data_IF_499512990556
#
_entry.id   IF_499512990556
#
_cell.length_a   1.000
_cell.length_b   1.000
_cell.length_c   1.000
_cell.angle_alpha   90.00
_cell.angle_beta   90.00
_cell.angle_gamma   90.00
#
_symmetry.space_group_name_H-M   'P 1'
#
loop_
_entity.id
_entity.type
_entity.pdbx_description
1 polymer ?
#
# COMPACT_ATOMS: atom_id res chain seq x y z
N UNK A 1 15.57 -9.91 -18.94
CA UNK A 1 15.10 -9.88 -17.36
C UNK A 1 14.03 -11.42 -17.04
N UNK A 2 14.76 -11.61 -15.76
CA UNK A 2 14.48 -12.94 -15.69
C UNK A 2 13.60 -12.69 -14.75
N UNK A 3 12.27 -12.17 -15.01
CA UNK A 3 11.07 -12.76 -15.07
C UNK A 3 10.41 -13.51 -15.99
N UNK A 4 11.08 -14.28 -16.19
CA UNK A 4 10.58 -15.60 -17.22
C UNK A 4 9.05 -16.07 -16.95
N UNK A 5 8.09 -15.70 -17.33
CA UNK A 5 6.52 -15.92 -17.60
C UNK A 5 5.57 -17.39 -16.23
N UNK A 6 6.93 -17.81 -15.70
CA UNK A 6 6.23 -18.99 -14.80
C UNK A 6 6.40 -18.88 -13.36
N UNK A 7 7.51 -17.91 -12.96
CA UNK A 7 7.35 -17.74 -11.67
C UNK A 7 5.98 -17.14 -10.77
N UNK A 8 5.49 -16.04 -11.62
CA UNK A 8 4.47 -15.22 -10.91
C UNK A 8 2.95 -16.24 -10.83
N UNK A 9 2.64 -16.95 -11.85
CA UNK A 9 1.80 -17.90 -11.83
C UNK A 9 2.13 -18.88 -10.62
N UNK A 10 3.41 -19.67 -10.66
CA UNK A 10 3.74 -20.01 -9.42
C UNK A 10 3.53 -19.90 -8.09
N UNK A 11 3.77 -18.57 -7.80
CA UNK A 11 3.95 -18.23 -6.64
C UNK A 11 2.23 -17.67 -6.33
N UNK A 12 1.57 -17.24 -7.19
CA UNK A 12 -0.24 -16.76 -6.90
C UNK A 12 -0.52 -18.10 -6.60
N UNK A 13 -0.51 -19.41 -7.32
CA UNK A 13 -0.72 -20.99 -6.64
C UNK A 13 -0.50 -21.12 -5.01
N UNK A 14 0.82 -20.55 -5.19
CA UNK A 14 1.23 -21.13 -3.59
C UNK A 14 0.57 -19.92 -2.40
N UNK A 15 -0.28 -19.09 -2.87
CA UNK A 15 -0.81 -18.09 -2.05
C UNK A 15 -2.21 -18.28 -1.83
N UNK A 16 -2.88 -19.02 -2.93
CA UNK A 16 -4.20 -19.76 -3.11
C UNK A 16 -4.60 -20.77 -2.82
N UNK A 17 -3.66 -21.56 -2.72
CA UNK A 17 -3.93 -23.27 -2.18
C UNK A 17 -4.09 -22.98 -1.15
N UNK A 18 -4.38 -24.13 -0.28
CA UNK A 18 -4.09 -24.01 1.38
C UNK A 18 -2.54 -25.17 2.22
N UNK A 19 -1.60 -24.06 1.38
CA UNK A 19 -0.26 -23.85 2.20
C UNK A 19 -0.42 -23.54 3.43
N UNK A 20 0.60 -23.94 3.85
CA UNK A 20 0.91 -23.51 5.44
C UNK A 20 1.73 -22.12 5.50
N UNK A 21 1.43 -21.53 6.58
CA UNK A 21 1.82 -20.19 6.64
C UNK A 21 2.83 -19.92 6.62
N UNK A 22 4.04 -20.70 6.60
CA UNK A 22 5.36 -20.52 5.83
C UNK A 22 5.47 -20.45 4.27
N UNK A 23 4.94 -20.90 3.62
CA UNK A 23 4.96 -20.81 2.40
C UNK A 23 4.17 -19.94 1.88
N UNK A 24 2.93 -18.89 2.41
CA UNK A 24 2.18 -17.88 2.18
C UNK A 24 3.62 -16.68 2.47
N UNK A 25 3.90 -16.77 3.79
CA UNK A 25 4.95 -15.24 4.00
C UNK A 25 5.94 -15.45 2.90
N UNK A 26 6.57 -16.82 2.69
CA UNK A 26 7.72 -16.43 1.75
C UNK A 26 7.09 -16.74 0.31
N UNK A 27 5.89 -16.83 -0.12
CA UNK A 27 5.69 -16.63 -1.62
C UNK A 27 5.43 -14.68 -1.44
N UNK A 28 4.29 -14.22 -0.41
CA UNK A 28 4.24 -13.05 0.48
C UNK A 28 6.04 -12.00 -0.47
N UNK A 29 6.97 -12.32 0.56
CA UNK A 29 8.38 -11.56 0.64
C UNK A 29 8.83 -12.06 -0.92
N UNK A 30 8.58 -12.96 -1.34
CA UNK A 30 9.47 -13.12 -3.15
C UNK A 30 8.49 -11.77 -4.00
N UNK A 31 6.94 -12.12 -3.61
CA UNK A 31 6.41 -10.62 -4.28
C UNK A 31 6.94 -9.11 -3.93
N UNK A 32 7.19 -8.94 -2.75
CA UNK A 32 7.55 -7.61 -2.22
C UNK A 32 8.95 -7.66 -3.24
N UNK A 33 9.51 -8.18 -2.92
CA UNK A 33 10.85 -7.81 -4.05
C UNK A 33 10.79 -7.65 -5.28
N UNK A 34 9.76 -8.89 -5.81
CA UNK A 34 9.65 -8.44 -7.19
C UNK A 34 9.02 -7.06 -7.28
N UNK A 35 8.15 -6.55 -6.78
CA UNK A 35 7.88 -5.28 -6.72
C UNK A 35 8.68 -4.19 -6.70
N UNK A 36 9.85 -4.53 -5.75
CA UNK A 36 10.49 -3.21 -5.47
C UNK A 36 11.55 -2.95 -6.87
N UNK A 37 11.67 -3.93 -7.65
CA UNK A 37 12.08 -3.29 -9.14
C UNK A 37 11.39 -2.52 -9.95
N UNK A 38 11.08 -2.47 -11.23
CA UNK A 38 10.61 -1.23 -12.06
C UNK A 38 9.63 -1.52 -12.41
N UNK A 39 9.02 -0.30 -13.10
CA UNK A 39 7.34 -0.25 -13.67
C UNK A 39 6.99 -1.52 -14.24
N UNK A 40 7.88 -2.15 -14.87
CA UNK A 40 7.65 -3.61 -15.96
C UNK A 40 7.51 -5.02 -15.11
N UNK A 41 7.62 -5.21 -13.88
CA UNK A 41 7.81 -5.91 -12.81
C UNK A 41 6.92 -5.70 -12.05
N UNK A 42 6.15 -4.35 -11.72
CA UNK A 42 4.83 -3.77 -11.02
C UNK A 42 3.88 -4.40 -12.10
N UNK A 43 3.82 -4.02 -13.37
CA UNK A 43 2.94 -4.54 -14.43
C UNK A 43 2.87 -6.17 -14.62
N UNK A 44 4.39 -6.69 -14.80
CA UNK A 44 4.00 -8.43 -14.46
C UNK A 44 3.15 -8.87 -13.80
N UNK A 45 3.02 -8.41 -12.37
CA UNK A 45 2.16 -8.67 -11.04
C UNK A 45 0.83 -8.17 -11.28
N UNK A 46 0.76 -7.56 -11.55
CA UNK A 46 -1.08 -6.51 -11.80
C UNK A 46 -1.48 -7.33 -13.17
N UNK A 47 -0.63 -7.92 -14.37
CA UNK A 47 -1.34 -8.82 -15.49
C UNK A 47 -1.27 -10.14 -14.97
N UNK A 48 -1.00 -10.84 -13.62
CA UNK A 48 -0.44 -12.04 -13.22
C UNK A 48 -1.79 -12.06 -11.99
N UNK A 49 -2.75 -10.77 -11.84
CA UNK A 49 -3.72 -10.33 -11.13
C UNK A 49 -3.52 -11.25 -9.22
N UNK A 50 -2.58 -10.93 -8.80
CA UNK A 50 -1.86 -10.65 -7.88
C UNK A 50 -2.42 -10.16 -6.75
N UNK A 51 -2.11 -8.67 -7.15
CA UNK A 51 -2.54 -7.54 -6.17
C UNK A 51 -4.03 -7.79 -5.46
N UNK A 52 -5.14 -8.87 -6.44
CA UNK A 52 -6.38 -8.69 -5.29
C UNK A 52 -6.04 -9.40 -4.08
N UNK A 53 -5.41 -10.48 -4.57
CA UNK A 53 -4.64 -11.67 -3.32
C UNK A 53 -3.75 -11.22 -2.15
N UNK A 54 -3.22 -10.28 -2.62
CA UNK A 54 -2.12 -9.25 -1.60
C UNK A 54 -3.03 -8.75 -0.55
N UNK A 55 -3.95 -7.75 -1.77
CA UNK A 55 -4.97 -7.00 -0.65
C UNK A 55 -5.90 -7.82 0.18
N UNK A 56 -6.70 -8.97 -0.10
CA UNK A 56 -7.39 -9.54 0.54
C UNK A 56 -6.40 -10.89 1.54
N UNK A 57 -4.61 -11.11 1.78
CA UNK A 57 -4.09 -11.38 2.34
C UNK A 57 -3.92 -10.28 3.51
N UNK A 58 -3.67 -8.71 3.33
CA UNK A 58 -3.49 -7.64 4.30
C UNK A 58 -4.87 -7.70 5.43
N UNK A 59 -6.44 -8.28 4.49
CA UNK A 59 -7.76 -8.00 5.62
C UNK A 59 -7.32 -8.99 6.72
N UNK A 60 -6.79 -10.47 6.08
CA UNK A 60 -7.84 -11.63 6.63
C UNK A 60 -6.53 -12.77 7.20
N UNK A 61 -5.40 -12.78 6.73
CA UNK A 61 -4.25 -12.95 6.81
C UNK A 61 -3.72 -13.28 8.36
N UNK A 62 -2.77 -13.92 8.97
CA UNK A 62 -2.33 -13.36 10.07
C UNK A 62 -1.01 -12.46 9.65
N UNK A 63 -1.08 -11.66 11.17
CA UNK A 63 0.28 -10.40 11.16
C UNK A 63 1.78 -10.86 10.56
N UNK A 64 2.39 -11.92 10.37
CA UNK A 64 3.54 -12.25 9.96
C UNK A 64 3.50 -12.22 8.16
N UNK A 65 1.91 -12.73 7.95
CA UNK A 65 1.77 -12.36 6.39
C UNK A 65 1.40 -11.33 5.71
N UNK A 66 0.81 -10.57 6.80
CA UNK A 66 0.22 -8.74 6.49
C UNK A 66 1.26 -8.12 6.61
N UNK A 67 2.47 -8.31 7.15
CA UNK A 67 4.02 -7.42 7.14
C UNK A 67 4.02 -7.52 5.74
N UNK A 68 4.42 -8.82 5.32
CA UNK A 68 5.20 -9.12 4.04
C UNK A 68 4.29 -8.26 2.74
N UNK A 69 2.91 -8.71 2.75
CA UNK A 69 1.86 -8.12 1.69
C UNK A 69 1.92 -6.40 1.96
N UNK A 70 2.11 -5.75 3.06
CA UNK A 70 2.23 -3.98 3.60
C UNK A 70 3.27 -3.98 2.86
N UNK A 71 4.52 -4.39 2.59
CA UNK A 71 5.72 -4.30 2.04
C UNK A 71 5.64 -4.41 0.41
N UNK A 72 5.19 -5.29 -0.06
CA UNK A 72 4.29 -5.47 -2.00
C UNK A 72 3.55 -4.47 -2.19
N UNK A 73 2.85 -4.06 -1.09
CA UNK A 73 2.03 -2.51 -1.85
C UNK A 73 2.58 -1.58 -1.33
N UNK A 74 3.57 -1.27 -0.80
CA UNK A 74 4.36 -0.09 -0.39
C UNK A 74 5.30 -0.23 -1.74
N UNK A 75 6.24 -0.92 -1.79
CA UNK A 75 6.95 -1.14 -3.12
C UNK A 75 6.43 -0.80 -4.34
N UNK A 76 5.08 -1.32 -4.51
CA UNK A 76 4.31 -0.95 -5.68
C UNK A 76 4.25 0.31 -5.69
N UNK A 77 3.85 1.18 -4.32
CA UNK A 77 3.51 2.47 -4.35
C UNK A 77 4.40 3.45 -4.70
N UNK A 78 6.09 3.16 -4.26
CA UNK A 78 7.12 3.66 -4.25
C UNK A 78 7.71 3.73 -5.88
N UNK A 79 7.71 2.87 -6.34
CA UNK A 79 7.87 2.49 -7.91
C UNK A 79 7.41 2.76 -9.32
N UNK A 80 5.86 2.72 -8.82
CA UNK A 80 4.67 2.31 -10.16
C UNK A 80 4.69 3.34 -10.44
N UNK A 81 4.26 3.57 -11.74
CA UNK A 81 3.31 4.32 -12.09
C UNK A 81 2.19 5.14 -11.93
N UNK A 82 1.59 6.51 -11.62
CA UNK A 82 0.17 6.39 -11.51
C UNK A 82 -0.76 5.34 -11.82
N UNK A 83 -1.10 5.21 -13.21
CA UNK A 83 -2.04 4.25 -13.26
C UNK A 83 -1.73 2.96 -12.93
N UNK A 84 -0.64 2.39 -12.63
CA UNK A 84 -0.66 1.45 -11.25
C UNK A 84 -0.72 1.45 -10.02
N UNK A 85 -0.88 3.01 -9.59
CA UNK A 85 -1.16 2.99 -7.99
C UNK A 85 -2.56 3.33 -8.02
N UNK A 86 -2.87 4.07 -9.05
CA UNK A 86 -4.53 3.80 -9.36
C UNK A 86 -4.99 2.55 -9.15
N UNK A 87 -4.76 1.59 -10.11
CA UNK A 87 -5.08 0.13 -10.04
C UNK A 87 -5.50 -0.34 -8.78
N UNK A 88 -4.04 -0.66 -7.56
CA UNK A 88 -3.42 -0.64 -6.16
C UNK A 88 -4.80 -0.45 -5.33
N UNK A 89 -5.02 1.04 -5.81
CA UNK A 89 -6.09 2.01 -5.14
C UNK A 89 -7.94 1.17 -5.34
N UNK A 90 -8.09 0.53 -6.56
CA UNK A 90 -8.95 0.10 -7.13
C UNK A 90 -9.45 -1.04 -6.41
N UNK A 91 -8.15 -2.03 -6.08
CA UNK A 91 -8.45 -3.11 -5.48
C UNK A 91 -8.93 -3.05 -4.23
N UNK A 92 -8.83 -1.79 -3.48
CA UNK A 92 -9.18 -1.83 -2.12
C UNK A 92 -8.39 -1.81 -1.14
N UNK A 93 -6.62 -1.55 -1.70
CA UNK A 93 -5.95 -1.58 -0.79
C UNK A 93 -5.73 -0.53 0.66
N UNK A 94 -6.46 0.56 0.28
CA UNK A 94 -6.31 1.83 1.26
C UNK A 94 -6.78 1.30 2.92
N UNK A 95 -8.05 0.54 2.66
CA UNK A 95 -8.62 0.05 3.90
C UNK A 95 -7.37 -0.63 5.10
N UNK A 96 -7.25 -1.79 4.37
CA UNK A 96 -5.66 -2.11 5.04
C UNK A 96 -4.66 -1.41 5.60
N UNK A 97 -4.06 -0.92 4.44
CA UNK A 97 -3.36 -0.10 4.96
C UNK A 97 -3.29 1.10 5.90
N UNK A 98 -4.25 1.48 5.93
CA UNK A 98 -5.15 2.35 7.75
C UNK A 98 -5.19 1.32 8.61
N UNK A 99 -5.41 0.23 8.22
CA UNK A 99 -5.82 -0.76 9.96
C UNK A 99 -4.24 -0.92 10.61
N UNK A 100 -3.26 -1.00 9.39
CA UNK A 100 -2.06 -0.93 9.63
C UNK A 100 -1.03 -0.12 10.19
N UNK A 101 -1.56 1.21 10.22
CA UNK A 101 -1.09 2.21 11.62
C UNK A 101 -1.16 2.18 12.62
N UNK A 102 -2.42 1.19 13.22
CA UNK A 102 -3.02 1.10 14.89
C UNK A 102 -1.39 0.12 15.21
N UNK A 103 -0.38 -0.96 14.12
CA UNK A 103 0.87 -1.79 14.52
C UNK A 103 1.35 -1.21 15.76
N UNK A 104 1.99 -2.36 16.34
CA UNK A 104 2.98 -1.74 17.65
C UNK A 104 4.27 -1.96 16.93
N UNK A 105 4.31 -2.73 15.13
CA UNK A 105 5.46 -2.46 14.86
C UNK A 105 5.79 -1.08 13.99
N UNK A 106 7.19 -0.25 14.42
CA UNK A 106 7.21 0.89 13.81
C UNK A 106 7.43 0.64 12.31
N UNK A 107 8.13 -0.17 12.19
CA UNK A 107 8.73 -0.30 10.57
C UNK A 107 7.36 -0.35 9.89
N UNK A 108 6.77 -1.12 10.41
CA UNK A 108 5.00 -1.20 9.50
C UNK A 108 4.17 -0.23 8.80
N UNK A 109 4.29 0.86 10.55
CA UNK A 109 3.63 1.83 10.51
C UNK A 109 4.22 2.91 9.10
N UNK A 110 5.94 3.01 8.98
CA UNK A 110 6.55 4.06 8.28
C UNK A 110 5.84 3.51 6.83
N UNK A 111 6.20 2.38 6.70
CA UNK A 111 5.51 1.53 5.47
C UNK A 111 4.74 1.71 4.99
N UNK A 112 3.55 1.26 5.39
CA UNK A 112 1.84 1.89 5.42
C UNK A 112 2.06 3.48 5.36
N UNK A 113 2.74 4.56 6.48
CA UNK A 113 3.04 5.46 5.72
C UNK A 113 3.44 6.37 4.54
N UNK A 114 4.34 5.53 4.18
CA UNK A 114 4.87 5.91 2.55
C UNK A 114 3.80 5.11 1.69
N UNK A 115 3.44 4.34 1.81
CA UNK A 115 2.54 4.12 0.93
C UNK A 115 0.84 5.04 0.72
N UNK A 116 0.86 5.14 1.77
CA UNK A 116 -0.31 6.42 1.83
C UNK A 116 0.02 7.45 0.83
N UNK A 117 1.06 7.73 1.67
CA UNK A 117 1.92 9.65 0.84
C UNK A 117 1.95 9.38 -0.46
N UNK A 118 2.14 8.30 -0.87
CA UNK A 118 2.45 8.16 -2.37
C UNK A 118 1.04 8.15 -3.28
N UNK A 119 -0.12 7.40 -2.98
CA UNK A 119 -1.15 7.59 -3.04
C UNK A 119 -1.88 8.55 -3.06
N UNK A 120 -1.50 9.27 -1.99
CA UNK A 120 -2.40 11.19 -1.90
C UNK A 120 -1.42 11.85 -2.59
N UNK A 121 0.18 11.64 -2.94
CA UNK A 121 0.60 12.37 -3.77
C UNK A 121 -0.30 12.46 -5.50
N UNK A 122 -0.63 10.88 -5.79
CA UNK A 122 -1.08 10.67 -7.00
C UNK A 122 -2.62 11.23 -7.47
N UNK A 123 -3.52 11.67 -5.51
CA UNK A 123 -4.32 12.18 -5.97
C UNK A 123 -4.45 13.61 -6.04
N UNK A 124 -3.59 14.12 -5.44
CA UNK A 124 -3.33 15.87 -5.66
C UNK A 124 -2.78 15.78 -7.46
N UNK A 125 -2.14 14.99 -7.94
CA UNK A 125 -1.95 15.02 -9.43
C UNK A 125 -2.98 15.06 -10.05
N UNK A 126 -4.11 14.28 -10.09
CA UNK A 126 -5.60 14.13 -10.37
C UNK A 126 -6.20 15.53 -10.13
N UNK A 127 -6.22 15.82 -8.93
CA UNK A 127 -6.86 17.11 -8.89
C UNK A 127 -6.76 18.50 -9.73
N UNK A 128 -5.08 18.86 -9.72
CA UNK A 128 -4.39 19.57 -10.73
C UNK A 128 -5.20 19.47 -12.31
N UNK A 129 -5.11 17.84 -12.80
CA UNK A 129 -5.80 17.89 -13.70
C UNK A 129 -7.46 18.06 -13.87
N UNK A 130 -7.73 18.55 -12.96
CA UNK A 130 -8.97 19.03 -13.24
C UNK A 130 -10.30 17.66 -13.22
N UNK A 131 -9.65 16.83 -13.04
CA UNK A 131 -10.98 15.59 -12.83
C UNK A 131 -11.34 15.06 -11.71
N UNK A 132 -11.79 15.94 -10.86
CA UNK A 132 -12.25 15.63 -9.42
C UNK A 132 -12.56 16.94 -8.68
N UNK A 133 -13.14 18.27 -9.27
CA UNK A 133 -14.14 18.80 -8.33
C UNK A 133 -12.98 19.92 -7.83
N UNK A 134 -12.07 19.81 -7.84
CA UNK A 134 -10.66 20.49 -7.23
C UNK A 134 -10.25 20.26 -5.37
N UNK A 135 -10.84 18.41 -5.65
CA UNK A 135 -10.57 17.72 -4.19
C UNK A 135 -9.55 16.20 -4.73
N UNK A 136 -8.82 15.87 -3.58
CA UNK A 136 -8.19 15.12 -3.55
C UNK A 136 -9.23 13.75 -3.29
N UNK A 137 -9.30 13.06 -4.44
CA UNK A 137 -10.00 11.98 -4.50
C UNK A 137 -9.63 10.79 -3.20
N UNK A 138 -8.72 10.31 -3.26
CA UNK A 138 -7.70 9.49 -2.17
C UNK A 138 -7.39 9.87 -0.85
N UNK A 139 -7.52 11.37 -0.82
CA UNK A 139 -7.28 12.26 1.12
C UNK A 139 -9.21 11.71 1.34
N UNK A 140 -10.05 11.63 0.56
CA UNK A 140 -11.59 11.32 0.82
C UNK A 140 -11.56 9.53 1.17
N UNK A 141 -11.04 9.09 0.33
CA UNK A 141 -11.11 7.69 0.42
C UNK A 141 -10.67 7.59 1.37
N UNK A 142 -9.08 7.85 1.87
CA UNK A 142 -8.94 7.46 3.32
C UNK A 142 -9.80 8.11 4.72
N UNK A 143 -10.39 9.34 4.44
CA UNK A 143 -11.16 9.79 5.63
C UNK A 143 -12.34 8.47 5.51
N UNK A 144 -13.19 8.32 4.71
CA UNK A 144 -13.97 7.33 4.99
C UNK A 144 -13.43 5.85 5.61
N UNK A 145 -12.63 5.17 5.59
CA UNK A 145 -11.88 4.40 6.13
C UNK A 145 -11.46 4.39 7.43
N UNK A 146 -11.54 5.83 8.33
CA UNK A 146 -11.05 6.06 9.25
C UNK A 146 -9.65 6.42 9.34
N UNK A 147 -9.15 6.59 8.02
CA UNK A 147 -7.54 6.96 7.59
C UNK A 147 -6.55 8.10 8.77
N UNK A 148 -7.70 8.91 8.31
CA UNK A 148 -7.57 10.23 8.91
C UNK A 148 -7.14 10.43 10.50
N UNK A 149 -8.33 9.72 11.11
CA UNK A 149 -7.82 9.82 13.05
C UNK A 149 -6.61 8.82 12.74
N UNK A 150 -6.67 7.79 12.33
CA UNK A 150 -5.20 7.14 12.48
C UNK A 150 -3.97 7.56 12.35
N UNK A 151 -3.97 8.54 11.35
CA UNK A 151 -2.52 9.61 11.14
C UNK A 151 -2.84 10.78 11.83
N UNK A 152 -3.55 11.55 12.32
CA UNK A 152 -3.71 11.89 13.73
C UNK A 152 -3.16 11.37 14.85
N UNK A 153 -3.60 10.33 15.21
CA UNK A 153 -3.35 9.56 16.41
C UNK A 153 -1.53 9.08 16.46
N UNK A 154 -1.02 9.27 14.95
CA UNK A 154 0.65 9.06 15.05
C UNK A 154 1.04 9.82 15.10
N UNK A 155 0.48 11.23 15.64
CA UNK A 155 1.36 12.88 15.69
C UNK A 155 1.91 12.56 17.46
N UNK A 156 1.26 11.38 18.32
CA UNK A 156 1.57 10.86 19.57
C UNK A 156 2.57 9.67 19.64
N UNK A 157 3.20 9.58 18.40
CA UNK A 157 3.66 8.20 18.59
C UNK A 157 5.13 8.43 18.31
N UNK A 158 5.86 7.61 19.61
CA UNK A 158 7.17 7.60 20.00
C UNK A 158 8.38 7.93 19.05
N UNK A 159 8.20 7.14 17.92
CA UNK A 159 8.99 7.32 17.16
C UNK A 159 9.18 8.50 16.27
N UNK A 160 10.14 9.60 16.41
CA UNK A 160 9.91 10.69 15.90
C UNK A 160 9.73 10.56 13.85
N UNK A 161 10.55 9.79 13.38
CA UNK A 161 10.60 9.76 11.85
C UNK A 161 8.74 10.18 11.90
N UNK A 162 8.37 8.60 12.50
CA UNK A 162 6.80 8.38 11.94
C UNK A 162 5.96 9.42 12.09
N UNK A 163 5.83 10.47 13.57
CA UNK A 163 5.68 11.61 14.23
C UNK A 163 5.94 12.68 12.77
N UNK A 164 6.99 12.78 12.31
CA UNK A 164 7.04 14.00 11.39
C UNK A 164 6.79 13.80 10.13
N UNK A 165 6.75 12.20 9.92
CA UNK A 165 5.92 12.00 8.54
C UNK A 165 4.57 12.59 8.72
N UNK A 166 3.97 11.84 9.63
CA UNK A 166 2.11 11.94 9.92
C UNK A 166 2.02 14.00 9.62
N UNK A 167 2.83 14.02 10.66
CA UNK A 167 2.17 15.71 10.50
C UNK A 167 2.70 16.43 9.11
N UNK A 168 3.32 15.88 8.25
CA UNK A 168 3.81 16.73 7.72
C UNK A 168 2.83 16.23 6.44
N UNK A 169 2.09 15.02 6.24
CA UNK A 169 1.42 14.31 5.14
C UNK A 169 -0.27 15.18 5.47
N UNK A 170 -0.17 15.03 7.05
CA UNK A 170 -1.16 16.24 7.32
C UNK A 170 -1.73 17.51 6.87
N UNK A 171 -0.25 18.56 7.02
CA UNK A 171 -0.37 19.50 7.18
C UNK A 171 -0.41 20.11 5.18
N UNK A 172 0.00 18.75 4.50
CA UNK A 172 0.26 18.66 2.80
C UNK A 172 -0.74 18.78 2.26
N UNK A 173 -1.97 17.17 3.17
CA UNK A 173 -3.31 17.00 2.11
C UNK A 173 -4.36 17.79 3.09
N UNK A 174 -4.62 17.55 4.23
CA UNK A 174 -5.38 18.24 5.08
C UNK A 174 -5.64 19.48 5.92
N UNK A 175 -4.65 20.44 5.09
CA UNK A 175 -4.59 21.92 5.76
C UNK A 175 -6.23 22.37 5.86
N UNK A 176 -6.44 22.69 6.45
CA UNK A 176 -8.08 23.70 6.80
C UNK A 176 -7.29 25.00 5.92
N UNK A 177 -8.54 25.00 5.07
CA UNK A 177 -8.36 26.21 4.45
C UNK A 177 -8.75 27.59 5.42
N UNK A 178 -8.33 28.48 5.75
CA UNK A 178 -8.65 29.25 6.80
C UNK A 178 -9.41 29.85 6.16
#
# INVERSE_FOLDING_TARGET
>A
IMINNLVLPSLLTLLTLNHTKRVKTVACWAISNIMAGNKDHIQAVVDANIIPFLVQLLQTAEFDIKKEAAWAISNATSSGSPEQIMYLVSQGCIKPLCDLLGCTDPRIVAVCLEAIENILKVGEAQKELGNTAGMNPFAHSIDDVEGLEKIENLQNHINNKIYCKAVKILETYWTEDD
#
